data_IF_382106328498
#
_entry.id   IF_382106328498
#
_cell.length_a   1.000
_cell.length_b   1.000
_cell.length_c   1.000
_cell.angle_alpha   90.00
_cell.angle_beta   90.00
_cell.angle_gamma   90.00
#
_symmetry.space_group_name_H-M   'P 1'
#
loop_
_entity.id
_entity.type
_entity.pdbx_description
1 polymer ?
#
# COMPACT_ATOMS: atom_id res chain seq x y z
N UNK A 1 9.10 -20.40 -2.05
CA UNK A 1 8.90 -20.00 -0.71
C UNK A 1 8.57 -20.67 0.69
N UNK A 2 9.36 -21.17 1.12
CA UNK A 2 8.96 -22.27 1.87
C UNK A 2 8.52 -22.13 3.59
N UNK A 3 8.74 -20.79 3.98
CA UNK A 3 9.12 -20.02 5.38
C UNK A 3 7.64 -19.95 5.84
N UNK A 4 7.42 -21.20 6.80
CA UNK A 4 6.10 -21.14 7.27
C UNK A 4 4.87 -20.33 7.11
N UNK A 5 5.67 -18.79 7.80
CA UNK A 5 4.81 -17.68 8.11
C UNK A 5 4.14 -17.55 6.86
N UNK A 6 5.22 -17.11 5.86
CA UNK A 6 4.99 -16.56 4.51
C UNK A 6 3.89 -17.18 3.59
N UNK A 7 3.93 -18.78 3.87
CA UNK A 7 2.93 -19.97 3.26
C UNK A 7 1.47 -19.23 4.04
N UNK A 8 1.36 -19.13 5.42
CA UNK A 8 0.41 -18.89 6.08
C UNK A 8 -0.18 -18.16 5.59
N UNK A 9 0.57 -16.54 5.51
CA UNK A 9 0.06 -15.01 5.07
C UNK A 9 -0.44 -15.05 3.65
N UNK A 10 0.32 -15.76 2.92
CA UNK A 10 -0.11 -16.29 1.38
C UNK A 10 -1.20 -16.54 1.14
N UNK A 11 -1.80 -17.82 2.04
CA UNK A 11 -3.24 -18.26 2.12
C UNK A 11 -3.95 -17.98 2.35
N UNK A 12 -3.81 -16.83 3.63
CA UNK A 12 -4.85 -16.02 4.62
C UNK A 12 -5.56 -15.43 3.36
N UNK A 13 -4.11 -14.39 2.78
CA UNK A 13 -4.24 -13.09 2.02
C UNK A 13 -5.68 -13.80 0.49
N UNK A 14 -5.25 -14.84 0.17
CA UNK A 14 -5.91 -15.61 -1.11
C UNK A 14 -7.11 -16.21 -0.87
N UNK A 15 -7.78 -16.52 0.38
CA UNK A 15 -8.88 -16.73 1.10
C UNK A 15 -9.61 -15.47 1.23
N UNK A 16 -9.41 -14.41 1.16
CA UNK A 16 -9.93 -13.00 2.05
C UNK A 16 -10.80 -12.79 0.39
N UNK A 17 -11.99 -12.41 0.96
CA UNK A 17 -13.22 -11.91 -0.06
C UNK A 17 -13.03 -10.69 -0.50
N UNK A 18 -12.89 -9.86 -2.07
CA UNK A 18 -13.25 -9.26 -2.42
C UNK A 18 -13.39 -7.98 -1.90
N UNK A 19 -12.87 -6.72 -1.73
CA UNK A 19 -14.46 -5.70 -1.51
C UNK A 19 -14.27 -4.87 -1.98
N UNK A 20 -15.15 -4.08 -2.67
CA UNK A 20 -15.56 -3.37 -3.22
C UNK A 20 -15.55 -1.68 -2.35
N UNK A 21 -14.73 -1.12 -3.03
CA UNK A 21 -14.00 0.09 -2.30
C UNK A 21 -14.99 1.28 -3.01
N UNK A 22 -16.34 1.86 -2.51
CA UNK A 22 -16.98 2.92 -3.31
C UNK A 22 -17.85 4.07 -2.78
N UNK A 23 -17.72 5.09 -3.04
CA UNK A 23 -17.92 6.46 -2.46
C UNK A 23 -19.27 6.38 -2.16
N UNK A 24 -19.71 6.34 -0.83
CA UNK A 24 -21.23 6.36 0.08
C UNK A 24 -21.40 7.88 -0.57
N UNK A 25 -22.83 8.18 -1.53
CA UNK A 25 -23.25 9.34 -1.79
C UNK A 25 -24.46 9.57 -0.38
N UNK A 26 -24.50 8.76 0.13
CA UNK A 26 -25.69 9.23 0.98
C UNK A 26 -25.77 9.25 2.70
N UNK A 27 -24.64 10.22 2.64
CA UNK A 27 -24.21 10.98 4.20
C UNK A 27 -24.90 12.36 4.03
N UNK A 28 -25.87 12.88 3.73
CA UNK A 28 -26.63 14.05 3.99
C UNK A 28 -27.12 13.85 5.46
N UNK A 29 -27.07 12.88 6.20
CA UNK A 29 -27.16 13.10 7.29
C UNK A 29 -26.14 12.28 8.61
N UNK A 30 -24.72 12.86 8.40
CA UNK A 30 -24.05 13.05 9.30
C UNK A 30 -22.79 13.62 8.69
N UNK A 31 -22.24 14.09 9.18
CA UNK A 31 -20.79 15.17 9.39
C UNK A 31 -19.45 14.16 9.48
N UNK A 32 -19.50 12.85 8.95
CA UNK A 32 -18.84 12.04 9.39
C UNK A 32 -18.05 11.92 8.32
N UNK A 33 -16.24 12.22 8.91
CA UNK A 33 -15.73 12.45 7.78
C UNK A 33 -15.75 11.84 6.40
N UNK A 34 -15.48 12.54 5.25
CA UNK A 34 -15.10 11.54 3.95
C UNK A 34 -14.30 10.73 4.20
N UNK A 35 -13.87 9.74 4.01
CA UNK A 35 -13.03 9.03 3.44
C UNK A 35 -12.05 9.28 2.65
N UNK A 36 -10.78 9.12 2.83
CA UNK A 36 -9.83 10.12 2.27
C UNK A 36 -8.91 8.55 1.29
N UNK A 37 -9.14 8.34 0.47
CA UNK A 37 -8.62 7.78 -0.68
C UNK A 37 -7.39 7.56 -1.60
N UNK A 38 -6.13 6.95 -1.62
CA UNK A 38 -5.43 7.26 -2.78
C UNK A 38 -5.40 5.95 -3.99
N UNK A 39 -5.95 6.15 -4.86
CA UNK A 39 -5.66 5.09 -6.12
C UNK A 39 -4.30 5.02 -6.76
N UNK A 40 -3.34 4.26 -6.85
CA UNK A 40 -2.10 4.37 -7.83
C UNK A 40 -2.45 3.56 -9.27
N UNK A 41 -1.92 4.09 -10.00
CA UNK A 41 -2.53 3.29 -11.66
C UNK A 41 -0.86 2.74 -11.67
N UNK A 42 -0.80 1.61 -12.72
CA UNK A 42 0.51 1.63 -12.95
C UNK A 42 1.81 2.00 -13.36
N UNK A 43 2.74 1.89 -12.87
CA UNK A 43 4.08 2.76 -12.63
C UNK A 43 4.19 3.85 -11.93
N UNK A 44 3.20 3.91 -11.09
CA UNK A 44 2.95 4.91 -10.15
C UNK A 44 3.11 4.58 -7.91
N UNK A 45 3.80 5.69 -7.55
CA UNK A 45 3.81 4.83 -6.62
C UNK A 45 3.14 6.19 -5.63
N UNK A 46 2.48 5.77 -4.29
CA UNK A 46 2.61 6.50 -2.89
C UNK A 46 2.95 6.71 -1.76
N UNK A 47 3.74 7.20 -0.99
CA UNK A 47 3.99 7.43 0.48
C UNK A 47 2.71 8.40 1.00
N UNK A 48 1.93 7.49 1.94
CA UNK A 48 1.14 7.58 2.74
C UNK A 48 1.30 7.97 4.09
N UNK A 49 0.47 9.20 4.84
CA UNK A 49 0.88 9.12 6.60
C UNK A 49 -1.11 8.85 6.72
N UNK A 50 -0.99 7.58 7.54
CA UNK A 50 -2.37 7.05 7.90
C UNK A 50 -3.35 7.81 8.47
N UNK A 51 -2.99 9.40 9.05
CA UNK A 51 -3.59 9.93 10.09
C UNK A 51 -4.12 10.90 9.00
N UNK A 52 -4.12 11.30 7.71
CA UNK A 52 -4.38 11.29 6.82
C UNK A 52 -5.13 11.10 5.64
N UNK A 53 -4.88 9.52 5.17
CA UNK A 53 -5.38 8.80 3.84
C UNK A 53 -6.06 7.58 4.89
N UNK A 54 -6.78 7.13 4.65
CA UNK A 54 -7.86 6.63 4.91
C UNK A 54 -7.40 5.18 4.50
N UNK A 55 -7.46 4.54 3.03
CA UNK A 55 -6.61 3.65 2.06
C UNK A 55 -6.25 3.92 1.00
N UNK A 56 -5.29 3.27 0.62
CA UNK A 56 -4.70 3.67 -0.39
C UNK A 56 -4.17 1.78 -0.83
N UNK A 57 -4.70 2.34 -2.31
CA UNK A 57 -4.53 0.40 -3.04
C UNK A 57 -4.29 0.76 -4.73
N UNK A 58 -4.24 -0.10 -5.26
CA UNK A 58 -4.32 -0.51 -6.93
C UNK A 58 -5.23 -1.74 -6.91
N UNK A 59 -5.05 -1.91 -8.84
CA UNK A 59 -5.92 -2.93 -8.97
C UNK A 59 -5.46 -3.55 -10.37
N UNK A 60 -5.94 -4.44 -11.00
CA UNK A 60 -5.48 -4.60 -12.71
C UNK A 60 -3.90 -5.24 -13.22
N UNK A 61 -3.25 -5.56 -11.45
CA UNK A 61 -2.36 -6.19 -11.30
C UNK A 61 -2.33 -7.28 -12.00
N UNK A 62 -2.48 -7.65 -13.30
CA UNK A 62 -2.17 -9.12 -14.09
C UNK A 62 -0.93 -9.88 -13.80
N UNK A 63 -0.06 -9.16 -14.36
CA UNK A 63 1.39 -9.47 -14.94
C UNK A 63 2.18 -8.60 -13.93
N UNK A 64 1.42 -7.17 -13.68
CA UNK A 64 1.95 -6.43 -12.48
C UNK A 64 2.68 -7.01 -10.91
N UNK A 65 3.24 -6.11 -10.53
CA UNK A 65 3.65 -6.63 -8.96
C UNK A 65 3.11 -5.35 -8.20
N UNK A 66 1.82 -5.53 -7.32
CA UNK A 66 1.88 -4.50 -6.29
C UNK A 66 2.56 -4.37 -4.78
N UNK A 67 3.21 -3.36 -4.83
CA UNK A 67 4.20 -3.48 -3.27
C UNK A 67 3.60 -2.50 -2.15
N UNK A 68 3.51 -3.06 -0.94
CA UNK A 68 3.72 -1.94 0.46
C UNK A 68 4.49 -1.75 0.99
N UNK A 69 5.31 -1.02 1.53
CA UNK A 69 5.98 -0.96 2.25
C UNK A 69 5.93 -0.17 3.68
N UNK A 70 6.26 -0.57 4.69
CA UNK A 70 5.41 0.25 6.07
C UNK A 70 6.48 0.30 7.26
N UNK A 71 6.52 1.36 7.63
CA UNK A 71 7.40 1.52 8.66
C UNK A 71 6.40 1.42 9.94
N UNK A 72 7.27 0.34 10.98
CA UNK A 72 6.91 -0.12 11.94
C UNK A 72 6.90 1.05 12.90
N UNK A 73 7.91 1.97 13.07
CA UNK A 73 7.53 3.30 14.48
C UNK A 73 6.60 4.09 14.06
N UNK A 74 7.01 4.63 12.08
CA UNK A 74 6.39 5.78 12.43
C UNK A 74 4.72 5.52 11.58
N UNK A 75 4.72 4.41 11.00
CA UNK A 75 3.38 4.03 10.61
C UNK A 75 2.84 4.94 9.10
N UNK A 76 4.29 5.37 8.56
CA UNK A 76 4.23 5.77 7.25
C UNK A 76 4.29 4.40 5.94
N UNK A 77 3.13 4.27 5.25
CA UNK A 77 3.04 3.67 4.17
C UNK A 77 3.59 4.00 2.87
N UNK A 78 4.55 3.03 1.86
CA UNK A 78 4.40 3.72 0.51
C UNK A 78 3.81 2.40 -0.27
N UNK A 79 2.93 2.29 -1.15
CA UNK A 79 2.07 1.95 -2.25
C UNK A 79 2.89 1.74 -3.35
N UNK A 80 3.29 1.09 -4.26
CA UNK A 80 3.17 1.04 -5.85
C UNK A 80 2.95 -0.15 -6.78
N UNK A 81 2.48 0.29 -7.71
CA UNK A 81 1.87 -0.87 -8.79
C UNK A 81 3.20 -0.85 -10.16
N UNK A 82 3.73 -1.79 -10.46
CA UNK A 82 5.29 -2.23 -10.80
C UNK A 82 5.06 -3.02 -12.09
N UNK A 83 5.40 -3.00 -12.72
CA UNK A 83 5.41 -2.95 -14.51
C UNK A 83 6.77 -4.13 -15.43
N UNK A 84 7.71 -3.47 -14.89
CA UNK A 84 9.11 -3.56 -15.80
C UNK A 84 10.59 -3.57 -14.44
N UNK A 85 11.14 -4.68 -14.59
CA UNK A 85 12.28 -4.49 -13.93
C UNK A 85 13.36 -3.31 -13.81
N UNK A 86 13.12 -2.67 -14.93
CA UNK A 86 14.13 -1.65 -15.15
C UNK A 86 13.73 -0.18 -15.10
N UNK A 87 12.75 -0.43 -14.23
CA UNK A 87 12.02 0.73 -13.43
C UNK A 87 11.53 0.39 -11.84
N UNK A 88 11.86 -0.91 -11.45
CA UNK A 88 11.76 -0.89 -10.35
C UNK A 88 12.67 -0.38 -8.98
N UNK A 89 13.86 -0.55 -9.61
CA UNK A 89 15.23 0.27 -8.57
C UNK A 89 15.42 1.08 -8.43
N UNK A 90 15.40 2.41 -9.21
CA UNK A 90 14.62 3.87 -8.95
C UNK A 90 13.16 4.14 -8.06
N UNK A 91 11.98 3.14 -8.43
CA UNK A 91 10.98 3.29 -7.46
C UNK A 91 11.27 2.86 -6.03
N UNK A 92 11.75 1.83 -5.91
CA UNK A 92 11.63 1.17 -4.67
C UNK A 92 13.06 2.38 -3.99
N UNK A 93 14.00 2.68 -4.43
CA UNK A 93 14.66 3.66 -3.65
C UNK A 93 13.98 4.79 -3.80
N UNK A 94 13.00 5.27 -4.12
CA UNK A 94 12.61 6.98 -3.90
C UNK A 94 11.57 6.14 -2.86
N UNK A 95 10.75 4.96 -3.12
CA UNK A 95 9.86 4.74 -1.61
C UNK A 95 10.30 4.85 -0.51
N UNK A 96 11.48 3.92 -0.42
CA UNK A 96 12.42 3.51 0.93
C UNK A 96 13.13 5.12 1.38
N UNK A 97 13.31 6.51 0.20
CA UNK A 97 13.62 7.22 0.89
C UNK A 97 12.84 8.20 1.51
N UNK A 98 11.28 7.69 1.43
CA UNK A 98 10.39 8.33 1.66
C UNK A 98 9.62 8.59 2.91
N UNK A 99 9.79 6.33 3.13
CA UNK A 99 9.14 5.88 4.08
C UNK A 99 10.21 5.73 5.45
N UNK A 100 11.27 5.66 4.87
CA UNK A 100 12.32 5.31 6.24
C UNK A 100 12.67 6.90 6.76
N UNK A 101 12.46 7.32 8.31
CA UNK A 101 13.10 8.01 8.57
C UNK A 101 14.55 8.02 8.66
N UNK A 102 15.16 9.65 8.71
CA UNK A 102 16.50 9.94 8.97
C UNK A 102 17.48 8.30 9.60
N UNK A 103 16.35 7.83 10.77
CA UNK A 103 17.16 7.12 11.90
C UNK A 103 17.39 5.44 11.20
N UNK A 104 18.66 5.12 11.01
CA UNK A 104 19.27 4.14 10.51
C UNK A 104 18.56 2.48 11.08
N UNK A 105 17.73 2.34 12.39
CA UNK A 105 17.11 1.61 12.51
C UNK A 105 15.49 1.19 12.50
N UNK A 106 15.27 2.05 11.21
CA UNK A 106 13.69 1.81 11.36
C UNK A 106 13.33 0.69 10.51
N UNK A 107 12.90 -0.63 11.27
CA UNK A 107 11.98 -1.43 10.82
C UNK A 107 10.88 -1.58 10.28
N UNK A 108 11.01 -2.29 8.61
CA UNK A 108 10.34 -1.91 7.67
C UNK A 108 9.35 -3.43 7.51
N UNK A 109 7.92 -3.65 7.24
CA UNK A 109 7.31 -4.84 6.62
C UNK A 109 6.81 -4.08 5.18
N UNK A 110 7.35 -5.38 4.38
CA UNK A 110 7.31 -5.48 3.21
C UNK A 110 6.22 -6.47 2.67
#
# INVERSE_FOLDING_TARGET
>A
MEHPLLVSASNSFKSMAEKKISISENSSLERSKISKWVYIFQREFATVNPALVDVVGTDEATTCIGIAIRNCKSGMISVAHMDFPSVVDMGLSQMLSLVADDDSDALLDV
#
